data_IF_546863024006
#
_entry.id   IF_546863024006
#
_cell.length_a   1.000
_cell.length_b   1.000
_cell.length_c   1.000
_cell.angle_alpha   90.00
_cell.angle_beta   90.00
_cell.angle_gamma   90.00
#
_symmetry.space_group_name_H-M   'P 1'
#
loop_
_entity.id
_entity.type
_entity.pdbx_description
1 polymer ?
#
# COMPACT_ATOMS: atom_id res chain seq x y z
N UNK A 1 6.17 14.35 10.89
CA UNK A 1 6.49 12.80 9.98
C UNK A 1 7.87 12.91 10.33
N UNK A 2 8.28 11.93 10.57
CA UNK A 2 10.28 12.01 10.90
C UNK A 2 10.32 10.50 9.42
N UNK A 3 11.42 11.09 9.21
CA UNK A 3 12.48 10.13 8.39
C UNK A 3 13.76 10.03 9.21
N UNK A 4 13.72 9.09 8.82
CA UNK A 4 15.07 8.06 9.98
C UNK A 4 16.08 7.16 8.61
N UNK A 5 17.13 7.77 8.60
CA UNK A 5 18.71 7.10 7.71
C UNK A 5 18.89 6.28 8.86
N UNK A 6 18.52 5.27 9.02
CA UNK A 6 19.36 3.43 9.96
C UNK A 6 20.54 3.28 9.22
N UNK A 7 21.04 3.94 8.19
CA UNK A 7 22.86 3.75 8.15
C UNK A 7 23.68 4.74 8.54
N UNK A 8 22.45 5.73 8.61
CA UNK A 8 23.80 7.19 9.27
C UNK A 8 23.10 7.26 10.69
N UNK A 9 22.33 6.83 11.10
CA UNK A 9 21.25 7.60 12.21
C UNK A 9 20.97 8.73 12.19
N UNK A 10 20.39 9.31 11.37
CA UNK A 10 20.06 10.65 11.20
C UNK A 10 18.78 10.85 10.71
N UNK A 11 17.80 11.69 11.65
CA UNK A 11 16.72 12.23 11.12
C UNK A 11 16.33 13.15 11.09
N UNK A 12 15.04 13.36 10.09
CA UNK A 12 14.89 14.88 10.13
C UNK A 12 13.38 14.59 10.58
N UNK A 13 12.61 15.85 10.99
CA UNK A 13 11.17 16.25 11.13
C UNK A 13 10.81 17.31 10.20
N UNK A 14 9.57 16.90 10.00
CA UNK A 14 8.24 18.22 9.35
C UNK A 14 7.28 17.92 9.93
N UNK A 15 6.73 19.08 10.07
CA UNK A 15 4.64 19.09 10.63
C UNK A 15 4.07 18.89 8.82
N UNK A 16 3.31 18.14 8.83
CA UNK A 16 2.05 18.13 7.59
C UNK A 16 0.89 18.58 8.21
N UNK A 17 0.86 18.94 9.39
CA UNK A 17 -0.63 19.31 9.91
C UNK A 17 -0.86 19.53 11.44
N UNK A 18 -1.91 19.19 11.69
CA UNK A 18 -2.54 19.34 13.25
C UNK A 18 -2.74 17.93 13.61
N UNK A 19 -3.67 17.09 12.53
CA UNK A 19 -3.68 15.79 12.88
C UNK A 19 -2.85 15.00 12.49
N UNK A 20 -2.71 13.81 12.71
CA UNK A 20 -1.58 11.95 13.00
C UNK A 20 -1.68 12.38 11.29
N UNK A 21 -0.39 11.97 10.96
CA UNK A 21 -0.27 11.27 9.55
C UNK A 21 -0.55 9.73 9.68
N UNK A 22 -1.56 9.77 8.38
CA UNK A 22 -2.38 8.16 8.55
C UNK A 22 -1.71 7.62 7.26
N UNK A 23 -0.75 8.13 6.21
CA UNK A 23 -0.38 7.19 5.55
C UNK A 23 0.68 8.36 5.01
N UNK A 24 2.02 7.02 4.63
CA UNK A 24 3.35 7.76 3.80
C UNK A 24 3.72 6.76 2.45
N UNK A 25 4.22 7.15 1.38
CA UNK A 25 4.54 6.49 0.87
C UNK A 25 5.69 7.37 -0.03
N UNK A 26 6.67 6.42 -0.46
CA UNK A 26 8.50 6.85 -0.79
C UNK A 26 8.89 6.02 -1.98
N UNK A 27 9.89 6.85 -2.41
CA UNK A 27 10.69 6.54 -3.58
C UNK A 27 11.60 5.14 -3.52
N UNK A 28 12.15 4.78 -4.29
CA UNK A 28 13.03 3.72 -4.19
C UNK A 28 13.91 4.20 -3.78
N UNK A 29 14.53 4.99 -4.26
CA UNK A 29 15.92 5.66 -3.47
C UNK A 29 15.42 6.92 -2.62
N UNK A 30 14.30 6.41 -1.57
CA UNK A 30 14.11 7.51 -1.03
C UNK A 30 14.12 8.87 -1.13
N UNK A 31 14.38 9.55 -2.49
CA UNK A 31 14.69 10.64 -2.37
C UNK A 31 13.22 11.73 -2.77
N UNK A 32 11.79 10.60 -2.90
CA UNK A 32 10.76 11.39 -2.76
C UNK A 32 9.93 10.21 -1.26
N UNK A 33 9.21 11.28 -0.67
CA UNK A 33 8.66 10.32 -0.11
C UNK A 33 6.80 11.62 0.08
N UNK A 34 5.92 10.98 0.21
CA UNK A 34 4.53 11.82 0.48
C UNK A 34 3.98 11.47 1.41
N UNK A 35 3.42 12.01 2.40
CA UNK A 35 1.98 11.83 3.36
C UNK A 35 1.00 12.51 3.55
N UNK A 36 0.14 11.74 3.80
CA UNK A 36 -1.14 12.68 4.24
C UNK A 36 -1.59 12.61 5.51
N UNK A 37 -2.41 13.21 6.44
CA UNK A 37 -3.17 13.10 7.35
C UNK A 37 -4.69 13.40 7.72
N UNK A 38 -5.23 13.10 5.81
CA UNK A 38 -6.46 12.49 6.10
C UNK A 38 -7.15 13.97 5.43
N UNK A 39 -6.81 15.01 5.50
CA UNK A 39 -7.26 16.24 4.82
C UNK A 39 -6.01 17.19 4.34
N UNK A 40 -4.97 16.75 4.28
CA UNK A 40 -3.96 17.41 3.69
C UNK A 40 -2.64 16.37 3.29
N UNK A 41 -2.43 16.51 2.04
CA UNK A 41 -0.95 15.31 1.34
C UNK A 41 0.31 16.72 0.65
N UNK A 42 1.42 16.26 1.47
CA UNK A 42 2.60 17.02 0.70
C UNK A 42 3.46 15.96 0.22
N UNK A 43 4.48 16.80 -0.70
CA UNK A 43 5.44 15.61 -0.94
C UNK A 43 6.92 16.65 -0.35
N UNK A 44 7.67 15.38 0.27
CA UNK A 44 9.14 16.30 1.05
C UNK A 44 9.96 15.43 0.08
N UNK A 45 10.76 16.26 -0.34
CA UNK A 45 12.42 15.98 -0.63
C UNK A 45 13.51 16.43 0.68
N UNK A 46 14.23 15.73 0.95
CA UNK A 46 15.18 15.59 2.00
C UNK A 46 15.97 17.06 1.94
N UNK A 47 16.19 17.91 3.13
CA UNK A 47 16.49 19.33 2.63
C UNK A 47 15.80 20.41 2.81
N UNK A 48 14.81 20.38 1.89
CA UNK A 48 13.58 21.19 1.54
C UNK A 48 12.19 21.24 2.24
N UNK A 49 11.50 22.26 2.12
CA UNK A 49 10.12 22.34 2.76
C UNK A 49 9.18 21.40 1.82
N UNK A 50 8.01 20.76 2.68
CA UNK A 50 7.45 20.35 2.02
C UNK A 50 6.70 20.95 1.13
N UNK A 51 6.37 20.32 -0.19
CA UNK A 51 5.59 20.79 -1.22
C UNK A 51 3.74 20.53 -1.00
N UNK A 52 3.09 21.43 -0.67
CA UNK A 52 1.48 20.77 -0.55
C UNK A 52 0.54 20.60 -2.30
N UNK A 53 0.38 19.14 -1.53
CA UNK A 53 -0.93 18.65 -2.95
C UNK A 53 -2.33 19.47 -2.37
N UNK A 54 -2.77 20.41 -3.91
CA UNK A 54 -3.81 20.85 -3.85
C UNK A 54 -5.04 19.36 -4.14
N UNK A 55 -5.37 18.88 -3.39
CA UNK A 55 -6.08 17.66 -3.14
C UNK A 55 -7.17 17.62 -2.47
N UNK A 56 -8.66 17.34 -2.60
CA UNK A 56 -9.58 18.26 -1.76
C UNK A 56 -9.57 16.89 -0.39
N UNK A 57 -9.47 15.36 -0.85
CA UNK A 57 -9.56 14.67 0.69
C UNK A 57 -8.63 13.62 0.12
N UNK A 58 -7.22 13.94 0.79
CA UNK A 58 -6.88 12.52 0.31
C UNK A 58 -6.18 11.45 1.12
N UNK A 59 -6.36 10.33 0.43
CA UNK A 59 -7.10 8.99 1.45
C UNK A 59 -6.12 8.02 1.28
N UNK A 60 -5.24 7.56 0.36
CA UNK A 60 -3.90 6.48 -0.17
C UNK A 60 -2.67 7.52 -1.04
N UNK A 61 -1.96 7.50 -0.45
CA UNK A 61 -0.51 7.65 -1.56
C UNK A 61 0.21 6.82 -2.20
N UNK A 62 1.12 6.82 -3.01
CA UNK A 62 1.83 6.11 -3.70
C UNK A 62 3.09 6.91 -4.50
N UNK A 63 3.83 6.92 -4.11
CA UNK A 63 5.02 7.31 -5.28
C UNK A 63 5.47 6.58 -5.95
N UNK A 64 5.95 6.77 -6.98
CA UNK A 64 7.01 6.01 -8.80
C UNK A 64 7.97 5.74 -8.34
N UNK A 65 8.60 4.68 -8.49
CA UNK A 65 10.20 4.36 -8.01
C UNK A 65 10.84 5.44 -8.73
N UNK A 66 11.09 5.80 -9.17
CA UNK A 66 11.89 7.17 -9.69
C UNK A 66 11.76 8.27 -8.66
N UNK A 67 10.43 8.67 -8.07
CA UNK A 67 9.91 9.79 -7.29
C UNK A 67 9.65 10.96 -8.38
N UNK A 68 8.99 10.56 -9.40
CA UNK A 68 8.64 11.72 -10.59
C UNK A 68 7.09 12.09 -10.38
N UNK A 69 6.16 10.97 -10.03
CA UNK A 69 5.06 10.85 -9.83
C UNK A 69 4.73 10.53 -8.52
N UNK A 70 3.16 11.12 -8.54
CA UNK A 70 2.74 10.84 -6.40
C UNK A 70 1.19 10.82 -7.39
N UNK A 71 0.96 9.30 -6.69
CA UNK A 71 -0.81 9.65 -7.28
C UNK A 71 -1.49 9.36 -5.68
N UNK A 72 -2.85 10.12 -5.90
CA UNK A 72 -3.63 10.53 -4.56
C UNK A 72 -5.07 9.58 -4.89
N UNK A 73 -5.14 8.63 -3.86
CA UNK A 73 -6.16 8.34 -4.18
C UNK A 73 -7.38 8.75 -2.69
N UNK A 74 -8.82 9.44 -3.51
CA UNK A 74 -9.96 9.91 -2.48
C UNK A 74 -10.45 8.44 -2.10
N UNK A 75 -10.31 8.51 -0.58
CA UNK A 75 -11.29 7.06 0.03
C UNK A 75 -12.50 7.71 0.23
N UNK A 76 -13.44 6.73 -0.61
CA UNK A 76 -14.75 7.43 -0.59
C UNK A 76 -15.58 7.56 0.74
N UNK A 77 -16.23 8.26 0.88
CA UNK A 77 -17.50 8.55 1.62
C UNK A 77 -18.38 8.59 1.12
N UNK A 78 -20.19 8.68 1.68
CA UNK A 78 -21.11 8.28 1.58
C UNK A 78 -21.64 9.71 0.66
N UNK A 79 -20.81 10.87 0.82
CA UNK A 79 -20.88 11.92 0.32
C UNK A 79 -19.68 12.20 -0.74
N UNK A 80 -18.69 11.38 -0.76
CA UNK A 80 -17.43 11.35 -1.73
C UNK A 80 -17.28 10.65 -2.53
N UNK A 81 -17.14 10.79 -4.00
CA UNK A 81 -16.68 9.33 -4.97
C UNK A 81 -15.08 9.40 -4.71
N UNK A 82 -14.84 8.13 -5.37
CA UNK A 82 -13.48 7.71 -5.08
C UNK A 82 -13.19 8.80 -6.45
N UNK A 83 -11.77 8.81 -6.37
CA UNK A 83 -10.82 9.67 -7.12
C UNK A 83 -9.55 9.68 -7.02
N UNK A 84 -9.01 9.46 -8.28
CA UNK A 84 -7.08 9.31 -8.34
C UNK A 84 -7.04 10.05 -9.15
N UNK A 85 -5.99 11.31 -8.79
CA UNK A 85 -5.53 12.32 -9.20
C UNK A 85 -3.79 11.84 -8.98
N UNK A 86 -2.97 11.96 -10.37
CA UNK A 86 -1.64 12.41 -10.10
C UNK A 86 -1.31 13.43 -10.43
N UNK A 87 0.54 13.80 -9.74
CA UNK A 87 0.74 14.81 -9.37
C UNK A 87 2.43 14.79 -9.54
N UNK A 88 2.96 15.64 -10.81
CA UNK A 88 3.88 16.03 -10.73
C UNK A 88 5.18 16.04 -9.17
N UNK A 89 5.90 15.00 -9.11
CA UNK A 89 6.65 15.21 -7.91
C UNK A 89 7.33 16.59 -7.18
N UNK A 90 7.78 16.89 -8.29
CA UNK A 90 8.96 18.13 -8.18
C UNK A 90 8.56 19.03 -7.62
N UNK A 91 6.88 19.48 -8.39
CA UNK A 91 6.14 20.73 -8.13
C UNK A 91 4.86 20.62 -7.35
N UNK A 92 4.88 19.66 -7.39
CA UNK A 92 3.55 19.69 -6.58
C UNK A 92 2.04 19.51 -7.25
N UNK A 93 2.65 19.87 -8.70
CA UNK A 93 0.89 20.34 -9.77
C UNK A 93 0.64 19.17 -9.98
N UNK A 94 -0.70 19.35 -10.20
CA UNK A 94 -1.84 17.98 -10.56
C UNK A 94 -1.45 17.99 -12.04
N UNK A 95 -1.28 16.60 -12.37
CA UNK A 95 -1.51 15.94 -13.82
C UNK A 95 -2.59 16.02 -14.65
N UNK A 96 -3.64 14.84 -13.87
CA UNK A 96 -4.61 14.35 -14.56
C UNK A 96 -5.44 13.83 -13.26
N UNK A 97 -7.05 13.72 -12.82
CA UNK A 97 -7.92 13.15 -12.18
C UNK A 97 -8.83 12.66 -12.94
N UNK A 98 -9.19 11.17 -12.36
CA UNK A 98 -10.21 10.48 -12.86
C UNK A 98 -10.95 10.12 -11.44
N UNK A 99 -12.40 10.32 -12.36
CA UNK A 99 -13.37 9.37 -11.24
C UNK A 99 -13.58 7.73 -11.00
N UNK A 100 -13.39 7.64 -9.60
CA UNK A 100 -13.45 5.90 -9.99
C UNK A 100 -15.53 5.56 -9.61
N UNK A 101 -15.25 3.93 -9.88
CA UNK A 101 -16.21 3.73 -9.03
C UNK A 101 -16.05 3.24 -7.91
N UNK A 102 -17.29 4.08 -6.89
CA UNK A 102 -17.10 3.97 -5.42
C UNK A 102 -16.37 2.46 -5.07
N UNK A 103 -16.43 1.13 -5.65
CA UNK A 103 -15.80 0.38 -4.98
C UNK A 103 -14.30 0.39 -5.24
N UNK A 104 -13.73 0.99 -5.62
CA UNK A 104 -12.32 1.25 -5.89
C UNK A 104 -11.59 2.15 -4.46
N UNK A 105 -10.84 2.09 -3.91
CA UNK A 105 -10.42 3.00 -2.61
C UNK A 105 -9.80 2.40 -1.50
N UNK A 106 -9.10 1.22 -1.22
CA UNK A 106 -8.60 0.69 -0.64
C UNK A 106 -6.97 0.94 -0.22
N UNK A 107 -6.87 0.96 -1.67
CA UNK A 107 -5.05 0.96 -1.70
C UNK A 107 -4.69 1.27 -3.75
N UNK A 108 -3.74 2.60 -3.24
CA UNK A 108 -3.00 2.71 -4.57
C UNK A 108 -1.38 2.58 -4.45
N UNK A 109 -1.14 1.91 -6.06
CA UNK A 109 0.35 1.84 -5.83
C UNK A 109 0.89 2.23 -7.49
N UNK A 110 2.14 2.64 -7.72
CA UNK A 110 2.30 2.84 -9.02
C UNK A 110 3.56 1.71 -9.41
N UNK A 111 3.56 0.62 -9.99
CA UNK A 111 4.50 -0.22 -10.11
C UNK A 111 5.29 -0.29 -11.05
N UNK A 112 5.45 0.76 -11.64
CA UNK A 112 6.47 1.90 -12.59
C UNK A 112 5.81 2.84 -13.44
N UNK A 113 7.04 3.59 -13.80
CA UNK A 113 6.51 5.03 -14.32
C UNK A 113 5.40 5.07 -14.74
N UNK A 114 4.72 3.92 -15.79
CA UNK A 114 3.95 4.52 -16.96
C UNK A 114 2.31 3.87 -16.30
N UNK A 115 2.12 3.21 -15.22
CA UNK A 115 0.98 2.35 -14.36
C UNK A 115 0.85 2.83 -13.23
N UNK A 116 -0.47 2.68 -12.64
CA UNK A 116 -0.89 3.05 -11.37
C UNK A 116 -1.85 1.95 -11.47
N UNK A 117 -2.11 1.53 -10.24
CA UNK A 117 -2.82 0.36 -9.20
C UNK A 117 -3.79 1.07 -8.75
N UNK A 118 -5.10 0.79 -8.68
CA UNK A 118 -5.71 0.98 -7.35
C UNK A 118 -6.95 -0.10 -7.51
N UNK A 119 -7.15 -0.43 -5.59
CA UNK A 119 -7.56 -1.51 -5.53
C UNK A 119 -9.03 -1.26 -4.45
N UNK A 120 -9.60 -2.62 -4.32
CA UNK A 120 -10.27 -2.55 -3.10
C UNK A 120 -10.14 -3.98 -2.31
N UNK A 121 -11.05 -3.78 -1.54
CA UNK A 121 -10.67 -5.08 0.17
C UNK A 121 -11.42 -5.88 -0.62
N UNK A 122 -12.45 -6.11 -1.96
CA UNK A 122 -12.99 -7.24 -2.45
C UNK A 122 -12.04 -8.12 -2.95
N UNK A 123 -11.08 -7.82 -3.40
CA UNK A 123 -9.78 -8.39 -4.63
C UNK A 123 -10.39 -7.69 -5.65
N UNK A 124 -10.86 -6.91 -5.88
CA UNK A 124 -11.14 -6.30 -7.23
C UNK A 124 -9.96 -5.14 -7.32
N UNK A 125 -9.21 -4.65 -8.98
CA UNK A 125 -8.17 -4.04 -9.19
C UNK A 125 -8.39 -3.57 -10.21
N UNK A 126 -7.87 -2.53 -10.61
CA UNK A 126 -7.69 -1.96 -12.42
C UNK A 126 -6.29 -1.27 -12.33
N UNK A 127 -5.48 -1.14 -13.78
CA UNK A 127 -4.56 -0.39 -13.88
C UNK A 127 -4.73 0.63 -14.73
N UNK A 128 -4.22 1.63 -14.62
CA UNK A 128 -4.38 2.83 -15.54
C UNK A 128 -3.14 3.67 -15.70
N UNK A 129 -3.32 3.77 -16.81
CA UNK A 129 -1.99 4.65 -17.87
C UNK A 129 -1.87 5.95 -17.26
N UNK A 130 -1.10 6.07 -16.19
CA UNK A 130 0.12 7.70 -15.66
C UNK A 130 -0.50 8.39 -16.56
N UNK A 131 -0.28 8.46 -18.36
CA UNK A 131 -0.47 9.53 -18.74
C UNK A 131 -1.62 9.94 -19.40
N UNK A 132 -2.41 8.99 -19.10
CA UNK A 132 -4.00 9.56 -19.38
C UNK A 132 -4.65 9.04 -18.70
N UNK A 133 -4.61 8.07 -17.76
CA UNK A 133 -5.15 7.51 -16.51
C UNK A 133 -6.51 6.91 -17.67
N UNK A 134 -6.28 6.31 -18.70
CA UNK A 134 -7.23 5.16 -19.34
C UNK A 134 -7.00 3.51 -18.59
N UNK A 135 -7.89 3.10 -18.27
CA UNK A 135 -7.55 1.93 -18.00
C UNK A 135 -7.04 0.72 -18.73
N UNK A 136 -6.11 -0.12 -18.80
CA UNK A 136 -5.32 -0.43 -19.56
C UNK A 136 -5.60 -2.56 -19.13
N UNK A 137 -6.27 -2.72 -17.83
CA UNK A 137 -6.63 -4.45 -17.22
C UNK A 137 -6.81 -4.05 -15.93
N UNK A 138 -7.88 -4.84 -15.66
CA UNK A 138 -8.43 -4.88 -14.51
C UNK A 138 -9.40 -6.64 -14.36
N UNK A 139 -9.37 -6.12 -13.00
CA UNK A 139 -10.16 -8.01 -12.21
C UNK A 139 -11.47 -7.03 -11.61
N UNK A 140 -12.76 -7.40 -12.15
CA UNK A 140 -13.89 -7.02 -11.55
C UNK A 140 -14.69 -8.07 -11.04
N UNK A 141 -14.33 -9.09 -10.96
CA UNK A 141 -14.27 -10.50 -10.12
C UNK A 141 -14.31 -9.86 -8.57
N UNK A 142 -15.18 -10.09 -8.22
CA UNK A 142 -14.64 -10.33 -6.38
C UNK A 142 -14.60 -11.71 -5.92
N UNK A 143 -13.39 -11.57 -5.19
CA UNK A 143 -12.82 -12.81 -4.92
C UNK A 143 -13.06 -13.50 -3.05
N UNK A 144 -13.37 -12.14 -2.04
CA UNK A 144 -13.15 -11.98 -1.31
C UNK A 144 -14.74 -11.60 -1.05
N UNK A 145 -14.96 -12.13 0.23
CA UNK A 145 -16.25 -11.97 1.42
C UNK A 145 -16.22 -10.49 1.79
N UNK A 146 -16.98 -9.45 1.53
CA UNK A 146 -17.14 -8.47 1.92
C UNK A 146 -16.87 -7.88 3.67
N UNK A 147 -16.46 -8.55 4.08
CA UNK A 147 -17.20 -8.31 5.74
C UNK A 147 -15.99 -9.13 6.90
N UNK A 148 -15.13 -9.58 6.67
CA UNK A 148 -14.29 -10.18 7.78
C UNK A 148 -12.88 -9.96 7.31
N UNK A 149 -12.38 -9.48 6.47
CA UNK A 149 -10.70 -9.13 5.48
C UNK A 149 -9.93 -8.15 5.97
N UNK A 150 -9.09 -8.07 5.93
CA UNK A 150 -8.27 -7.01 6.10
C UNK A 150 -7.69 -6.84 4.62
N UNK A 151 -7.46 -5.99 3.90
CA UNK A 151 -6.90 -5.89 2.56
C UNK A 151 -5.14 -4.97 2.54
N UNK A 152 -4.36 -5.53 2.06
CA UNK A 152 -3.01 -4.97 1.59
C UNK A 152 -2.51 -4.75 0.40
N UNK A 153 -1.68 -3.89 -0.24
CA UNK A 153 -0.92 -3.81 -1.20
C UNK A 153 0.54 -3.44 -0.89
N UNK A 154 1.10 -4.55 -1.74
CA UNK A 154 2.44 -4.10 -2.09
C UNK A 154 2.75 -2.30 -1.83
N UNK A 155 4.01 -1.91 -1.51
CA UNK A 155 4.26 -0.88 -1.91
C UNK A 155 4.47 0.08 -2.89
N UNK A 156 4.53 -0.99 -3.84
CA UNK A 156 4.57 -0.31 -5.18
C UNK A 156 3.47 -0.60 -5.69
N UNK A 157 2.41 -1.60 -5.58
CA UNK A 157 1.18 -1.74 -6.15
C UNK A 157 0.62 -2.82 -7.28
N UNK A 158 2.26 -3.46 -7.32
CA UNK A 158 2.38 -4.84 -8.19
C UNK A 158 1.74 -5.77 -7.34
N UNK A 159 1.72 -5.77 -6.43
CA UNK A 159 0.61 -7.00 -5.57
C UNK A 159 -0.50 -6.40 -4.57
N UNK A 160 -1.45 -7.19 -4.57
CA UNK A 160 -2.67 -6.43 -3.69
C UNK A 160 -3.38 -7.63 -3.08
N UNK A 161 -3.87 -7.91 -1.85
CA UNK A 161 -4.30 -9.03 -1.74
C UNK A 161 -5.44 -8.77 -0.18
N UNK A 162 -5.84 -10.14 0.62
CA UNK A 162 -6.57 -9.65 1.44
C UNK A 162 -6.36 -11.01 2.13
N UNK A 163 -6.47 -11.03 3.49
CA UNK A 163 -7.20 -11.79 4.40
C UNK A 163 -8.09 -12.00 5.71
N UNK A 164 -8.40 -13.21 5.10
CA UNK A 164 -9.87 -14.28 5.93
C UNK A 164 -9.62 -15.26 5.74
N UNK A 165 -9.72 -15.49 7.19
CA UNK A 165 -8.93 -16.97 7.58
C UNK A 165 -8.00 -17.66 6.86
N UNK A 166 -7.24 -16.99 5.30
CA UNK A 166 -6.24 -17.35 4.87
C UNK A 166 -6.05 -15.90 3.89
N UNK A 167 -4.54 -15.55 3.60
CA UNK A 167 -4.34 -14.75 2.58
C UNK A 167 -4.68 -15.09 1.14
N UNK A 168 -4.83 -14.27 0.45
CA UNK A 168 -4.87 -14.16 -1.03
C UNK A 168 -4.26 -12.71 -1.66
N UNK A 169 -3.36 -13.20 -2.82
CA UNK A 169 -2.42 -12.07 -2.95
C UNK A 169 -2.95 -12.12 -4.80
N UNK A 170 -2.57 -10.92 -5.04
CA UNK A 170 -3.24 -10.89 -7.22
C UNK A 170 -2.07 -9.91 -7.44
N UNK A 171 -1.48 -10.35 -8.55
CA UNK A 171 -0.42 -9.84 -9.52
C UNK A 171 -1.18 -8.88 -9.98
N UNK A 172 -0.72 -7.54 -9.83
CA UNK A 172 -1.36 -6.36 -10.39
C UNK A 172 -0.70 -5.59 -11.08
N UNK A 173 0.74 -5.88 -11.22
CA UNK A 173 1.56 -5.90 -12.57
C UNK A 173 1.59 -6.41 -13.98
N UNK A 174 0.86 -7.73 -13.72
CA UNK A 174 0.95 -8.66 -14.48
C UNK A 174 -0.15 -8.25 -15.34
N UNK A 175 0.09 -8.47 -17.24
CA UNK A 175 -1.27 -8.24 -17.55
C UNK A 175 -2.23 -9.19 -17.72
N UNK A 176 -2.19 -10.24 -17.06
CA UNK A 176 -3.29 -11.12 -16.60
C UNK A 176 -4.11 -11.04 -15.44
N UNK A 177 -5.22 -11.81 -15.71
CA UNK A 177 -5.96 -11.50 -14.86
C UNK A 177 -5.82 -13.20 -14.31
N UNK A 178 -6.19 -13.28 -12.44
CA UNK A 178 -5.85 -14.32 -12.26
C UNK A 178 -6.30 -14.50 -10.85
N UNK A 179 -7.88 -15.17 -11.44
CA UNK A 179 -8.90 -15.18 -10.98
C UNK A 179 -8.63 -15.95 -9.45
N UNK A 180 -7.57 -16.76 -9.76
CA UNK A 180 -7.11 -17.87 -8.25
C UNK A 180 -6.28 -17.16 -7.39
N UNK A 181 -5.81 -15.77 -7.66
CA UNK A 181 -4.35 -15.72 -7.02
C UNK A 181 -3.75 -16.46 -6.61
N UNK A 182 -2.64 -16.13 -5.63
CA UNK A 182 -2.22 -16.75 -4.87
C UNK A 182 -2.23 -16.92 -3.59
N UNK A 183 -2.05 -17.70 -2.53
CA UNK A 183 -2.20 -17.91 -1.63
C UNK A 183 -1.45 -18.32 -0.30
N UNK A 184 -1.49 -17.60 0.76
CA UNK A 184 -0.78 -17.92 2.07
C UNK A 184 -1.08 -18.29 3.14
N UNK A 185 -0.37 -18.77 4.11
CA UNK A 185 -1.36 -19.79 5.27
C UNK A 185 -0.99 -18.65 6.24
N UNK A 186 -2.16 -18.18 7.27
CA UNK A 186 -2.45 -17.44 8.14
C UNK A 186 -3.19 -18.32 9.24
N UNK A 187 -2.24 -17.87 10.56
CA UNK A 187 -3.46 -18.59 11.58
C UNK A 187 -3.96 -17.67 12.76
N UNK A 188 -3.39 -16.52 11.87
CA UNK A 188 -4.52 -15.01 13.17
C UNK A 188 -5.64 -14.95 12.97
N UNK A 189 -6.29 -15.72 14.35
CA UNK A 189 -7.59 -15.12 14.72
C UNK A 189 -7.90 -13.92 14.82
N UNK A 190 -7.06 -12.95 14.43
CA UNK A 190 -7.24 -11.49 14.43
C UNK A 190 -6.56 -10.43 14.15
N UNK A 191 -5.72 -10.45 12.88
CA UNK A 191 -5.14 -10.06 12.27
C UNK A 191 -5.89 -8.28 12.24
N UNK A 192 -4.65 -7.50 12.31
CA UNK A 192 -4.72 -6.08 11.92
C UNK A 192 -4.29 -5.32 11.11
N UNK A 193 -3.46 -5.90 10.69
CA UNK A 193 -2.20 -5.44 9.65
C UNK A 193 -2.14 -6.42 8.44
N UNK A 194 -1.84 -6.53 7.81
CA UNK A 194 -1.14 -7.20 6.28
C UNK A 194 -0.26 -6.35 5.63
N UNK A 195 0.93 -7.27 5.55
CA UNK A 195 2.25 -6.61 4.60
C UNK A 195 2.19 -7.75 3.49
N UNK A 196 2.36 -7.20 2.46
CA UNK A 196 3.07 -8.11 0.78
C UNK A 196 3.77 -7.33 0.65
N UNK A 197 5.51 -8.47 0.00
CA UNK A 197 6.11 -8.28 0.23
C UNK A 197 6.10 -7.95 -1.75
N UNK A 198 7.19 -6.91 -1.84
CA UNK A 198 7.14 -6.32 -3.23
C UNK A 198 7.07 -7.37 -4.31
N UNK A 199 8.02 -8.22 -4.25
CA UNK A 199 7.88 -9.26 -5.02
C UNK A 199 6.70 -10.46 -5.24
N UNK A 200 5.93 -10.10 -4.15
CA UNK A 200 4.70 -11.32 -4.10
C UNK A 200 4.95 -12.68 -3.46
N UNK A 201 6.41 -12.87 -2.90
CA UNK A 201 6.54 -13.94 -2.41
C UNK A 201 6.12 -14.37 -1.25
N UNK A 202 5.91 -13.39 -0.58
CA UNK A 202 6.15 -13.29 1.30
C UNK A 202 4.63 -12.53 1.58
N UNK A 203 3.94 -12.62 2.96
CA UNK A 203 3.42 -11.75 3.70
C UNK A 203 3.57 -12.00 4.76
N UNK A 204 3.66 -10.69 5.45
CA UNK A 204 3.36 -10.66 6.85
C UNK A 204 1.64 -10.29 7.58
N UNK A 205 1.20 -10.89 8.77
CA UNK A 205 0.10 -10.53 9.28
C UNK A 205 0.58 -9.87 10.68
N UNK A 206 0.26 -9.14 11.08
CA UNK A 206 0.18 -8.24 12.58
C UNK A 206 -1.30 -8.87 13.54
N UNK A 207 -1.21 -8.85 14.55
CA UNK A 207 -2.74 -8.73 15.35
C UNK A 207 -2.72 -9.85 16.38
N UNK A 208 -3.37 -9.62 17.75
CA UNK A 208 -3.40 -10.37 18.37
C UNK A 208 -2.23 -10.85 19.61
N UNK A 209 -0.89 -9.83 19.45
CA UNK A 209 0.23 -9.91 19.62
C UNK A 209 0.86 -10.85 19.35
N UNK A 210 0.93 -11.08 17.83
CA UNK A 210 1.58 -12.77 17.20
C UNK A 210 1.87 -11.82 15.79
N UNK A 211 3.07 -12.19 15.61
CA UNK A 211 3.33 -11.95 13.78
C UNK A 211 3.46 -13.00 13.19
N UNK A 212 2.59 -13.52 11.70
CA UNK A 212 3.04 -14.39 11.24
C UNK A 212 3.72 -13.91 9.89
N UNK A 213 4.36 -15.04 9.53
CA UNK A 213 5.23 -14.51 8.21
C UNK A 213 4.88 -15.80 7.34
N UNK A 214 4.64 -15.76 5.78
CA UNK A 214 4.23 -16.61 5.08
C UNK A 214 5.03 -16.47 3.21
N UNK A 215 5.36 -17.96 3.10
CA UNK A 215 5.42 -17.76 1.73
C UNK A 215 4.38 -17.78 0.88
N UNK A 216 3.92 -17.15 -0.23
CA UNK A 216 3.08 -17.09 -1.38
C UNK A 216 3.64 -18.18 -1.86
N UNK A 217 2.40 -18.76 -2.44
CA UNK A 217 2.24 -20.19 -3.71
C UNK A 217 1.21 -20.23 -4.39
N UNK A 218 1.31 -21.15 -5.47
CA UNK A 218 0.27 -20.87 -6.31
C UNK A 218 -0.81 -21.99 -6.01
N UNK A 219 -2.03 -22.48 -5.82
CA UNK A 219 -2.84 -23.37 -6.08
C UNK A 219 -3.83 -22.83 -4.73
N UNK A 220 -4.51 -23.88 -4.67
CA UNK A 220 -5.51 -24.20 -3.66
C UNK A 220 -5.09 -24.97 -2.17
N UNK A 221 -5.02 -24.54 -1.36
CA UNK A 221 -4.73 -25.40 -0.04
C UNK A 221 -4.05 -26.35 0.74
N UNK A 222 -4.06 -27.34 -0.32
CA UNK A 222 -3.68 -28.80 0.18
C UNK A 222 -2.36 -29.26 0.04
N UNK A 223 -1.21 -28.25 -0.27
CA UNK A 223 0.36 -28.59 -0.07
C UNK A 223 1.14 -27.90 0.38
N UNK A 224 1.00 -27.23 1.36
CA UNK A 224 1.81 -26.70 2.45
C UNK A 224 2.59 -26.86 4.26
N UNK A 225 3.88 -26.49 3.81
CA UNK A 225 4.56 -26.37 5.03
C UNK A 225 4.56 -25.07 5.56
N UNK A 226 3.87 -25.40 7.02
CA UNK A 226 3.67 -23.91 7.88
C UNK A 226 5.23 -23.92 8.35
N UNK A 227 5.53 -22.82 8.51
CA UNK A 227 7.38 -22.41 9.26
C UNK A 227 6.76 -21.28 10.59
N UNK A 228 6.29 -21.90 11.56
CA UNK A 228 6.26 -20.81 12.72
C UNK A 228 7.78 -20.24 12.98
N UNK A 229 7.69 -19.22 13.14
CA UNK A 229 8.79 -18.18 13.56
C UNK A 229 8.69 -17.27 15.07
N UNK A 230 8.37 -18.52 15.70
CA UNK A 230 9.09 -17.96 17.27
C UNK A 230 10.22 -17.16 17.22
N UNK A 231 10.24 -15.65 16.98
CA UNK A 231 11.04 -14.87 17.62
C UNK A 231 10.92 -14.49 19.24
N UNK A 232 11.65 -15.14 19.88
CA UNK A 232 11.80 -14.93 21.14
C UNK A 232 12.27 -13.48 21.74
N UNK A 233 11.83 -12.65 22.46
CA UNK A 233 12.37 -11.26 22.85
C UNK A 233 13.80 -11.25 23.25
N UNK A 234 15.10 -11.36 22.45
CA UNK A 234 16.55 -11.45 22.98
C UNK A 234 16.12 -10.28 23.72
N UNK A 235 16.49 -10.35 25.59
CA UNK A 235 16.28 -9.50 26.50
C UNK A 235 18.17 -9.05 26.76
N UNK A 236 18.74 -8.12 26.75
CA UNK A 236 20.26 -8.22 26.72
C UNK A 236 20.19 -8.46 28.51
N UNK A 237 21.35 -8.87 28.62
CA UNK A 237 21.47 -9.43 30.19
C UNK A 237 21.72 -8.36 31.18
N UNK A 238 21.56 -6.98 30.63
CA UNK A 238 22.70 -6.03 31.55
C UNK A 238 21.85 -5.08 32.48
N UNK A 239 20.87 -5.92 32.93
CA UNK A 239 20.11 -4.61 34.26
C UNK A 239 19.20 -6.16 35.01
N UNK A 240 20.14 -6.31 35.87
CA UNK A 240 20.00 -7.35 37.04
C UNK A 240 20.67 -6.45 38.04
N UNK A 241 20.26 -5.35 38.95
CA UNK A 241 20.78 -4.89 40.16
C UNK A 241 20.05 -5.86 41.12
#
# INVERSE_FOLDING_TARGET
MIRWDPATDTSATTRLGDLPVTKVAISDDGAVAAATDGRHAVIWHPGTAPIPLQDEQPGRLAVSPKGTTVAVLTVPTPSVHARLSTFDASTGARRRSVGLANQYGDGVGIPNEQTVAVTSGSGRWQRLRIADLTVTVRQEEQSAPPSRGISATSDDGSFTGFLAGWATVFDTASNRTDPSGYSAVDSSYTPDVLAIRRDGKWVASGGGGQLWVSEVSKGLNGNRRERESCWAPVVPSTWRS
#
